data_IF_484142399343
#
_entry.id   IF_484142399343
#
_cell.length_a   1.000
_cell.length_b   1.000
_cell.length_c   1.000
_cell.angle_alpha   90.00
_cell.angle_beta   90.00
_cell.angle_gamma   90.00
#
_symmetry.space_group_name_H-M   'P 1'
#
loop_
_entity.id
_entity.type
_entity.pdbx_description
1 polymer ?
#
# COMPACT_ATOMS: atom_id res chain seq x y z
N UNK A 1 14.17 3.33 -0.04
CA UNK A 1 13.30 3.44 -1.35
C UNK A 1 11.80 4.09 -1.23
N UNK A 2 10.97 5.08 -1.43
CA UNK A 2 10.06 4.85 -1.44
C UNK A 2 9.26 4.30 -2.56
N UNK A 3 8.38 3.80 -2.68
CA UNK A 3 7.50 2.79 -3.53
C UNK A 3 6.79 4.10 -4.57
N UNK A 4 6.39 3.98 -5.65
CA UNK A 4 5.66 5.11 -6.71
C UNK A 4 3.99 4.95 -5.55
N UNK A 5 3.74 6.14 -6.00
CA UNK A 5 2.04 6.46 -6.37
C UNK A 5 1.46 5.31 -6.60
N UNK A 6 0.74 4.74 -6.58
CA UNK A 6 0.30 3.49 -7.52
C UNK A 6 -1.72 3.21 -6.68
N UNK A 7 -2.34 2.40 -7.82
CA UNK A 7 -3.56 2.37 -7.04
C UNK A 7 -4.11 1.04 -8.30
N UNK A 8 -4.67 -0.25 -7.91
CA UNK A 8 -4.88 -1.00 -8.37
C UNK A 8 -6.75 -1.34 -9.19
N UNK A 9 -6.73 -1.99 -9.91
CA UNK A 9 -8.00 -2.07 -10.59
C UNK A 9 -9.19 -3.23 -9.88
N UNK A 10 -10.53 -3.01 -9.37
CA UNK A 10 -11.44 -4.17 -9.48
C UNK A 10 -11.61 -4.87 -10.40
N UNK A 11 -12.56 -5.86 -9.70
CA UNK A 11 -12.30 -6.74 -11.39
C UNK A 11 -13.02 -6.52 -12.00
N UNK A 12 -13.79 -5.47 -12.25
CA UNK A 12 -14.22 -5.20 -13.60
C UNK A 12 -13.88 -4.32 -14.31
N UNK A 13 -12.97 -3.23 -13.75
CA UNK A 13 -11.99 -2.45 -14.65
C UNK A 13 -10.73 -3.22 -15.09
N UNK A 14 -10.39 -4.82 -14.36
CA UNK A 14 -8.79 -5.30 -14.87
C UNK A 14 -9.48 -6.41 -15.97
N UNK A 15 -10.61 -6.67 -16.30
CA UNK A 15 -11.27 -7.41 -17.09
C UNK A 15 -11.15 -6.55 -18.20
N UNK A 16 -11.92 -5.47 -18.51
CA UNK A 16 -12.46 -4.38 -19.14
C UNK A 16 -10.82 -4.02 -19.46
N UNK A 17 -10.07 -3.54 -18.72
CA UNK A 17 -8.46 -2.86 -19.38
C UNK A 17 -7.74 -4.36 -19.98
N UNK A 18 -7.56 -5.28 -19.52
CA UNK A 18 -7.22 -6.40 -19.92
C UNK A 18 -7.72 -6.81 -21.49
N UNK A 19 -8.99 -6.97 -21.48
CA UNK A 19 -9.01 -7.06 -22.52
C UNK A 19 -9.63 -5.76 -24.06
N UNK A 20 -9.53 -4.81 -23.45
CA UNK A 20 -8.67 -3.61 -24.32
C UNK A 20 -7.68 -3.69 -24.77
N UNK A 21 -6.57 -4.02 -24.06
CA UNK A 21 -5.08 -3.81 -24.41
C UNK A 21 -5.11 -4.99 -25.04
N UNK A 22 -5.44 -6.26 -25.09
CA UNK A 22 -5.41 -6.83 -25.97
C UNK A 22 -5.65 -6.90 -27.48
N UNK A 23 -7.19 -6.27 -27.52
CA UNK A 23 -7.05 -6.10 -28.28
C UNK A 23 -6.80 -4.83 -29.32
N UNK A 24 -6.29 -3.73 -28.59
CA UNK A 24 -5.39 -3.22 -29.33
C UNK A 24 -4.23 -3.48 -29.66
N UNK A 25 -3.84 -4.67 -29.26
CA UNK A 25 -2.62 -5.45 -29.82
C UNK A 25 -1.32 -4.99 -29.11
N UNK A 26 -1.32 -4.45 -27.81
CA UNK A 26 -0.26 -3.95 -26.92
C UNK A 26 0.45 -5.54 -26.31
N UNK A 27 1.58 -5.46 -26.40
CA UNK A 27 2.31 -6.60 -25.70
C UNK A 27 2.09 -6.81 -24.47
N UNK A 28 1.80 -7.81 -23.42
CA UNK A 28 2.03 -8.28 -22.18
C UNK A 28 3.04 -7.44 -21.55
N UNK A 29 4.18 -7.96 -22.23
CA UNK A 29 5.35 -7.17 -21.37
C UNK A 29 6.03 -6.00 -21.89
N UNK A 30 4.92 -5.04 -22.79
CA UNK A 30 4.91 -3.67 -23.27
C UNK A 30 5.42 -2.50 -21.56
N UNK A 31 6.03 -2.11 -21.70
CA UNK A 31 6.09 -0.99 -20.62
C UNK A 31 5.20 -0.06 -20.55
N UNK A 32 4.54 0.30 -21.02
CA UNK A 32 3.38 1.14 -21.23
C UNK A 32 2.05 0.35 -21.14
N UNK A 33 1.90 -1.06 -21.11
CA UNK A 33 0.91 -2.05 -20.51
C UNK A 33 0.45 -1.27 -19.04
N UNK A 34 -0.72 -1.54 -18.52
CA UNK A 34 -1.54 -0.94 -17.58
C UNK A 34 -2.02 -2.57 -16.87
N UNK A 35 -2.86 -2.87 -18.00
CA UNK A 35 -3.33 -3.72 -17.39
C UNK A 35 -2.69 -5.61 -17.71
N UNK A 36 -2.14 -6.32 -16.93
CA UNK A 36 -1.55 -7.25 -17.24
C UNK A 36 -2.03 -8.41 -17.27
N UNK A 37 -2.77 -8.54 -16.17
CA UNK A 37 -3.99 -9.91 -16.10
C UNK A 37 -5.20 -9.21 -16.18
N UNK A 38 -6.64 -10.04 -15.79
CA UNK A 38 -7.60 -9.85 -15.81
C UNK A 38 -7.78 -9.61 -14.57
N UNK A 39 -7.21 -9.67 -13.40
CA UNK A 39 -7.60 -10.20 -12.04
C UNK A 39 -7.61 -8.70 -11.19
N UNK A 40 -8.32 -8.25 -10.22
CA UNK A 40 -8.09 -7.45 -9.40
C UNK A 40 -6.76 -7.40 -8.46
N UNK A 41 -6.74 -6.57 -7.85
CA UNK A 41 -5.55 -6.38 -6.91
C UNK A 41 -5.81 -6.27 -5.42
N UNK A 42 -6.09 -6.70 -4.84
CA UNK A 42 -6.17 -6.52 -3.50
C UNK A 42 -5.43 -7.01 -2.25
N UNK A 43 -4.53 -5.76 -1.47
CA UNK A 43 -3.72 -6.18 -0.67
C UNK A 43 -3.32 -5.55 0.52
N UNK A 44 -3.22 -6.49 1.24
CA UNK A 44 -2.20 -6.04 2.88
C UNK A 44 -1.14 -6.43 3.37
N UNK A 45 -0.90 -5.14 3.82
CA UNK A 45 0.37 -5.02 4.30
C UNK A 45 0.25 -4.97 5.84
N UNK A 46 1.53 -6.55 6.53
CA UNK A 46 1.39 -6.62 7.68
C UNK A 46 2.76 -5.52 8.68
N UNK A 47 2.83 -4.92 9.23
CA UNK A 47 4.19 -4.05 9.64
C UNK A 47 4.79 -5.44 10.39
N UNK A 48 5.83 -5.08 10.34
CA UNK A 48 6.87 -6.31 11.43
C UNK A 48 8.32 -5.35 11.91
N UNK A 49 8.10 -4.13 11.55
CA UNK A 49 8.78 -2.69 12.38
C UNK A 49 8.04 -1.57 12.47
N UNK A 50 8.46 -0.35 12.88
CA UNK A 50 7.99 0.76 12.43
C UNK A 50 7.87 1.00 10.92
N UNK A 51 6.51 1.19 10.74
CA UNK A 51 6.24 1.12 9.21
C UNK A 51 5.31 2.61 8.76
N UNK A 52 5.91 3.04 7.98
CA UNK A 52 5.57 4.44 7.40
C UNK A 52 5.24 4.40 5.50
N UNK A 53 3.83 5.00 5.33
CA UNK A 53 3.22 4.95 4.19
C UNK A 53 2.52 6.11 3.99
N UNK A 54 2.07 6.50 2.49
CA UNK A 54 0.65 7.28 2.39
C UNK A 54 -0.38 6.26 1.79
N UNK A 55 -1.59 6.95 1.98
CA UNK A 55 -2.39 5.80 2.10
C UNK A 55 -3.93 6.69 1.93
N UNK A 56 -4.78 6.43 0.84
CA UNK A 56 -5.80 7.37 0.79
C UNK A 56 -6.01 9.28 0.86
N UNK A 57 -6.69 10.11 -0.27
CA UNK A 57 -6.97 11.34 -0.11
C UNK A 57 -7.44 11.46 1.35
N UNK A 58 -6.26 12.95 2.19
CA UNK A 58 -6.52 13.82 2.70
C UNK A 58 -8.17 14.80 2.35
N UNK A 59 -8.46 15.11 3.50
CA UNK A 59 -9.86 15.89 2.75
C UNK A 59 -9.07 17.24 2.63
N UNK A 60 -10.09 17.52 1.17
CA UNK A 60 -9.36 18.88 0.38
C UNK A 60 -9.55 20.13 1.50
N UNK A 61 -10.19 20.51 1.73
CA UNK A 61 -9.91 21.78 2.58
C UNK A 61 -8.77 21.07 3.93
N UNK A 62 -8.23 20.46 4.74
CA UNK A 62 -7.11 20.42 5.31
C UNK A 62 -6.18 20.17 4.49
N UNK A 63 -6.05 19.67 3.38
CA UNK A 63 -4.83 19.58 2.79
C UNK A 63 -4.45 21.13 2.15
N UNK A 64 -5.72 21.95 1.46
CA UNK A 64 -5.30 23.40 1.34
C UNK A 64 -4.80 23.77 2.54
N UNK A 65 -5.39 23.86 3.33
CA UNK A 65 -4.87 24.32 4.78
C UNK A 65 -3.40 24.69 5.44
N UNK A 66 -2.95 23.17 5.05
CA UNK A 66 -1.79 22.79 5.11
C UNK A 66 -0.14 23.52 4.26
N UNK A 67 -0.70 23.59 2.63
CA UNK A 67 -0.30 24.10 2.10
C UNK A 67 -0.28 25.73 2.46
N UNK A 68 -0.94 26.50 2.92
CA UNK A 68 -1.59 27.60 3.14
C UNK A 68 0.00 28.28 4.31
N UNK A 69 -0.67 27.03 5.26
CA UNK A 69 0.29 27.33 6.63
C UNK A 69 1.89 26.92 6.51
N UNK A 70 2.54 26.61 4.81
CA UNK A 70 3.65 26.69 4.37
C UNK A 70 4.11 27.96 4.32
N UNK A 71 3.05 28.78 3.96
CA UNK A 71 3.61 29.88 3.57
C UNK A 71 4.27 30.50 2.08
N UNK A 72 4.16 29.79 1.18
CA UNK A 72 5.12 29.27 0.16
C UNK A 72 4.70 30.95 -0.92
N UNK A 73 5.94 31.55 -1.10
CA UNK A 73 5.46 32.48 -1.81
C UNK A 73 5.27 32.93 -3.29
N UNK A 74 5.39 31.28 -4.15
CA UNK A 74 5.05 31.36 -5.40
C UNK A 74 3.43 30.56 -5.69
N UNK A 75 2.92 31.54 -6.16
CA UNK A 75 1.21 31.28 -6.50
C UNK A 75 0.87 29.57 -6.31
N UNK A 76 0.61 29.07 -5.09
CA UNK A 76 0.07 27.67 -5.47
C UNK A 76 -1.41 27.67 -6.20
N UNK A 77 -2.18 28.33 -6.44
CA UNK A 77 -3.63 28.54 -7.17
C UNK A 77 -3.72 27.93 -8.62
N UNK A 78 -2.51 28.15 -9.38
CA UNK A 78 -2.20 27.28 -10.63
C UNK A 78 -2.36 25.47 -10.48
N UNK A 79 -1.97 25.13 -9.08
CA UNK A 79 -1.85 23.78 -9.02
C UNK A 79 -3.16 23.42 -8.00
N UNK A 80 -3.20 23.67 -7.07
CA UNK A 80 -3.83 23.93 -6.02
C UNK A 80 -5.34 24.17 -5.80
N UNK A 81 -5.27 25.51 -6.51
CA UNK A 81 -6.69 26.32 -6.69
C UNK A 81 -8.29 25.61 -6.81
N UNK A 82 -8.32 24.28 -7.46
CA UNK A 82 -9.75 23.33 -7.55
C UNK A 82 -9.57 22.87 -6.07
N UNK A 83 -8.82 22.93 -4.74
CA UNK A 83 -9.36 22.07 -3.65
C UNK A 83 -10.02 23.71 -2.67
N UNK A 84 -10.14 24.62 -3.25
CA UNK A 84 -11.18 25.87 -2.68
C UNK A 84 -12.06 26.14 -4.16
N UNK A 85 -12.28 25.96 -4.67
CA UNK A 85 -13.07 26.51 -6.26
C UNK A 85 -14.33 25.17 -6.26
N UNK A 86 -13.52 23.78 -5.80
CA UNK A 86 -14.59 22.67 -6.19
C UNK A 86 -14.72 22.17 -4.99
N UNK A 87 -15.36 20.76 -4.45
CA UNK A 87 -15.68 20.06 -3.46
C UNK A 87 -15.79 18.76 -3.73
N UNK A 88 -15.37 18.02 -2.81
CA UNK A 88 -15.03 16.87 -2.65
C UNK A 88 -14.38 15.94 -3.98
N UNK A 89 -14.59 15.05 -5.08
CA UNK A 89 -13.99 14.01 -5.28
C UNK A 89 -13.07 15.30 -6.68
N UNK A 90 -14.05 15.85 -6.93
CA UNK A 90 -13.74 16.51 -8.57
C UNK A 90 -12.44 17.84 -8.11
N UNK A 91 -12.69 18.36 -7.05
CA UNK A 91 -11.41 19.08 -6.51
C UNK A 91 -9.99 17.91 -6.13
N UNK A 92 -10.30 17.09 -5.76
CA UNK A 92 -9.18 15.81 -5.51
C UNK A 92 -8.44 15.21 -6.50
N UNK A 93 -9.67 15.05 -7.94
CA UNK A 93 -9.39 14.56 -9.22
C UNK A 93 -8.39 15.53 -9.92
N UNK A 94 -9.13 16.63 -9.91
CA UNK A 94 -8.16 17.95 -10.68
C UNK A 94 -6.80 18.05 -9.96
N UNK A 95 -6.70 18.76 -9.27
CA UNK A 95 -5.76 18.66 -7.92
C UNK A 95 -4.76 17.68 -8.28
N UNK A 96 -4.66 17.08 -8.46
CA UNK A 96 -4.19 15.59 -8.37
C UNK A 96 -3.64 15.46 -9.53
N UNK A 97 -4.50 15.37 -10.57
CA UNK A 97 -4.04 15.51 -12.08
C UNK A 97 -3.01 16.69 -12.66
N UNK A 98 -3.70 18.11 -11.90
CA UNK A 98 -2.45 19.22 -11.95
C UNK A 98 -1.00 18.71 -11.64
N UNK A 99 -1.09 18.07 -10.49
CA UNK A 99 0.34 17.95 -9.97
C UNK A 99 0.50 17.09 -10.77
N UNK A 100 0.56 16.31 -11.61
CA UNK A 100 1.38 15.35 -12.97
C UNK A 100 2.33 16.10 -13.94
N UNK A 101 1.59 17.04 -14.08
CA UNK A 101 1.92 17.49 -15.08
C UNK A 101 3.32 17.89 -14.61
N UNK A 102 4.35 17.36 -15.66
CA UNK A 102 5.84 18.52 -15.46
C UNK A 102 6.23 19.44 -16.14
N UNK A 103 5.56 20.36 -15.59
CA UNK A 103 6.01 21.78 -16.59
C UNK A 103 6.96 22.66 -14.91
N UNK A 104 7.59 23.71 -15.68
CA UNK A 104 8.53 24.55 -14.73
C UNK A 104 7.69 25.03 -13.60
N UNK A 105 6.29 25.34 -13.65
CA UNK A 105 5.57 26.14 -12.82
C UNK A 105 5.23 25.17 -11.22
N UNK A 106 5.09 24.08 -11.83
CA UNK A 106 4.78 22.37 -10.42
C UNK A 106 6.31 22.36 -10.26
N UNK A 107 7.14 22.19 -11.38
CA UNK A 107 8.75 22.33 -10.61
C UNK A 107 9.10 23.36 -9.16
N UNK A 108 8.59 24.51 -10.07
CA UNK A 108 9.13 25.94 -9.34
C UNK A 108 8.20 26.05 -7.79
N UNK A 109 6.91 25.41 -7.82
CA UNK A 109 5.97 24.99 -6.39
C UNK A 109 6.80 24.23 -5.91
N UNK A 110 7.02 22.71 -5.97
CA UNK A 110 7.67 21.84 -5.21
C UNK A 110 8.90 22.42 -4.78
N UNK A 111 10.32 22.87 -5.60
CA UNK A 111 10.98 23.27 -4.81
C UNK A 111 10.81 24.37 -3.96
N UNK A 112 9.90 25.00 -3.94
CA UNK A 112 9.53 26.24 -2.67
C UNK A 112 9.37 25.65 -1.90
N UNK A 113 7.97 25.20 -2.07
CA UNK A 113 7.84 24.27 -0.98
C UNK A 113 8.33 22.99 0.02
N UNK A 114 9.10 22.33 -0.73
CA UNK A 114 10.48 21.47 -0.07
C UNK A 114 11.30 22.65 1.06
N UNK A 115 11.67 23.69 0.00
CA UNK A 115 12.89 24.99 1.02
C UNK A 115 12.40 25.51 2.14
N UNK A 116 10.77 25.48 1.83
CA UNK A 116 10.20 26.01 3.20
C UNK A 116 9.66 25.55 4.30
N UNK A 117 9.26 23.78 3.94
CA UNK A 117 9.12 22.34 4.77
C UNK A 117 10.14 22.30 5.74
N UNK A 118 11.42 22.65 5.25
CA UNK A 118 13.02 22.40 5.78
C UNK A 118 12.75 22.94 7.55
N UNK A 119 11.80 24.08 7.44
CA UNK A 119 11.98 24.87 8.63
C UNK A 119 11.00 24.02 9.58
N UNK A 120 9.99 23.24 9.17
CA UNK A 120 8.61 22.69 10.27
C UNK A 120 8.81 20.76 10.55
N UNK A 121 10.13 20.05 9.65
CA UNK A 121 10.20 19.21 9.84
C UNK A 121 10.41 18.69 11.75
N UNK A 122 11.13 19.43 12.31
CA UNK A 122 10.87 19.11 13.65
C UNK A 122 9.83 19.46 14.52
N UNK A 123 8.42 19.93 13.91
CA UNK A 123 7.43 20.03 14.59
C UNK A 123 6.68 19.09 14.91
N UNK A 124 6.12 18.65 15.89
CA UNK A 124 5.10 17.76 16.55
C UNK A 124 3.64 18.09 16.36
N UNK A 125 3.28 18.23 15.35
CA UNK A 125 2.20 18.89 14.38
C UNK A 125 1.89 18.44 12.79
N UNK A 126 0.67 18.03 12.40
CA UNK A 126 0.42 18.14 11.04
C UNK A 126 1.02 18.80 10.13
N UNK A 127 1.87 19.90 10.37
CA UNK A 127 2.21 20.92 9.22
C UNK A 127 3.83 20.28 9.56
N UNK A 128 4.33 19.98 10.66
CA UNK A 128 5.68 19.28 10.97
C UNK A 128 5.39 17.59 9.96
N UNK A 129 4.46 17.04 10.02
CA UNK A 129 4.42 15.71 9.69
C UNK A 129 4.28 15.56 7.88
N UNK A 130 3.39 16.97 7.47
CA UNK A 130 3.26 17.47 5.99
C UNK A 130 4.57 17.75 5.33
N UNK A 131 5.40 18.42 6.45
CA UNK A 131 6.64 18.97 6.05
C UNK A 131 7.78 17.99 6.02
N UNK A 132 8.32 16.91 6.51
CA UNK A 132 8.81 15.96 6.65
C UNK A 132 8.22 14.89 5.49
N UNK A 133 7.23 14.70 5.43
CA UNK A 133 7.01 14.03 3.76
C UNK A 133 7.26 14.79 2.58
N UNK A 134 7.17 15.66 2.57
CA UNK A 134 7.56 16.71 1.68
C UNK A 134 9.16 16.66 1.47
N UNK A 135 9.85 16.90 2.18
CA UNK A 135 11.28 16.37 2.05
C UNK A 135 11.84 15.35 2.33
N UNK A 136 10.92 14.48 3.30
CA UNK A 136 11.86 12.76 2.46
C UNK A 136 11.42 12.67 1.22
N UNK A 137 10.28 12.62 0.56
CA UNK A 137 10.33 12.26 -0.88
C UNK A 137 11.19 13.46 -1.47
N UNK A 138 11.53 14.37 -1.75
CA UNK A 138 12.79 15.09 -2.03
C UNK A 138 13.76 14.97 -2.05
N UNK A 139 14.47 13.98 -1.03
CA UNK A 139 15.73 13.60 -0.93
C UNK A 139 15.61 11.83 -2.17
N UNK A 140 14.14 11.49 -2.58
CA UNK A 140 14.57 10.31 -3.33
C UNK A 140 14.16 10.46 -4.63
N UNK A 141 13.05 11.32 -4.72
CA UNK A 141 12.40 12.12 -6.09
C UNK A 141 12.57 13.97 -6.20
N UNK A 142 14.16 14.21 -6.38
CA UNK A 142 14.44 15.84 -6.12
C UNK A 142 13.50 16.69 -7.78
N UNK A 143 13.09 17.35 -6.98
CA UNK A 143 12.20 18.60 -7.81
C UNK A 143 10.78 17.80 -8.92
N UNK A 144 10.48 16.69 -7.99
CA UNK A 144 9.29 15.84 -8.53
C UNK A 144 8.16 16.65 -8.38
N UNK A 145 7.10 17.35 -9.64
CA UNK A 145 5.88 17.62 -9.37
C UNK A 145 4.82 16.57 -8.63
N UNK A 146 5.07 15.31 -8.38
CA UNK A 146 4.37 14.42 -8.03
C UNK A 146 4.57 14.39 -5.94
N UNK A 147 5.40 15.22 -5.78
CA UNK A 147 5.66 14.86 -4.50
C UNK A 147 4.48 15.87 -3.96
N UNK A 148 3.68 16.80 -5.05
CA UNK A 148 2.50 17.54 -4.37
C UNK A 148 1.06 16.84 -4.29
N UNK A 149 1.24 15.53 -5.35
CA UNK A 149 0.66 15.14 -5.55
C UNK A 149 0.42 13.82 -4.00
N UNK A 150 1.44 13.40 -3.77
CA UNK A 150 1.45 12.85 -2.53
C UNK A 150 1.32 13.30 -0.92
N UNK A 151 1.31 15.01 -1.36
CA UNK A 151 1.15 15.74 0.13
C UNK A 151 -0.55 15.45 -0.08
N UNK A 152 -0.82 15.29 -1.58
CA UNK A 152 -2.24 15.43 -1.14
C UNK A 152 -2.89 13.79 -0.27
N UNK A 153 -2.29 13.22 0.17
CA UNK A 153 -2.37 11.35 0.59
C UNK A 153 -2.18 11.65 2.26
N UNK A 154 -3.11 10.62 2.96
CA UNK A 154 -2.65 10.62 4.61
C UNK A 154 -1.24 9.93 4.84
N UNK A 155 -0.92 10.38 5.48
CA UNK A 155 0.44 9.35 6.43
C UNK A 155 -0.23 8.07 7.15
N UNK A 156 0.64 7.30 6.66
CA UNK A 156 0.14 6.27 7.68
C UNK A 156 1.16 5.80 8.30
N UNK A 157 1.30 5.49 9.95
CA UNK A 157 2.05 4.90 10.80
C UNK A 157 1.78 3.79 11.40
N UNK A 158 2.57 2.51 10.89
CA UNK A 158 2.05 1.33 11.65
C UNK A 158 3.06 1.02 12.45
N UNK A 159 2.55 0.38 13.35
CA UNK A 159 3.00 -0.52 14.71
C UNK A 159 3.77 -2.10 14.22
N UNK A 160 4.48 -2.74 14.75
CA UNK A 160 4.52 -4.20 14.46
C UNK A 160 3.34 -4.46 14.76
N UNK A 161 3.03 -5.74 14.23
CA UNK A 161 1.34 -6.36 14.27
C UNK A 161 0.52 -5.78 13.48
N UNK A 162 0.54 -3.92 13.62
CA UNK A 162 -0.87 -3.74 12.80
C UNK A 162 -0.94 -3.54 11.24
N UNK A 163 -1.76 -3.88 10.88
CA UNK A 163 -1.57 -3.92 8.81
C UNK A 163 -2.54 -2.94 8.43
N UNK A 164 -2.74 -2.72 7.52
CA UNK A 164 -2.85 -1.68 6.41
C UNK A 164 -3.72 -2.39 4.98
N UNK A 165 -5.46 -2.41 5.39
CA UNK A 165 -6.03 -2.67 4.15
C UNK A 165 -6.07 -1.87 2.99
N UNK A 166 -5.46 -2.37 1.95
CA UNK A 166 -5.37 -1.64 0.62
C UNK A 166 -6.45 -2.20 -0.50
N UNK A 167 -7.67 -1.37 -0.28
CA UNK A 167 -8.55 -2.32 -1.35
C UNK A 167 -8.43 -1.31 -2.90
N UNK A 168 -8.98 -2.13 -3.89
CA UNK A 168 -9.00 -1.63 -5.24
C UNK A 168 -9.49 0.11 -5.51
N UNK A 169 -8.78 0.79 -6.13
CA UNK A 169 -9.02 2.33 -6.48
C UNK A 169 -8.16 3.44 -5.51
N UNK A 170 -7.63 2.77 -4.09
CA UNK A 170 -6.83 3.43 -3.23
C UNK A 170 -5.67 3.40 -3.52
N UNK A 171 -5.54 4.82 -3.54
CA UNK A 171 -4.34 5.76 -3.82
C UNK A 171 -2.80 5.21 -2.36
N UNK A 172 -2.08 4.82 -2.92
CA UNK A 172 -1.21 4.49 -1.94
C UNK A 172 0.28 4.33 -2.16
N UNK A 173 1.26 4.69 -1.65
CA UNK A 173 2.66 4.32 -1.60
C UNK A 173 2.85 4.03 0.12
N UNK A 174 4.09 2.94 -0.35
CA UNK A 174 4.99 2.74 0.74
C UNK A 174 6.41 3.51 0.73
N UNK A 175 6.88 3.81 2.41
CA UNK A 175 7.61 4.97 2.48
C UNK A 175 9.37 3.87 2.84
N UNK A 176 8.87 3.51 4.54
CA UNK A 176 9.79 2.89 4.53
C UNK A 176 9.50 2.18 5.47
N UNK A 177 10.03 1.06 6.24
CA UNK A 177 9.73 -0.21 6.95
C UNK A 177 9.85 -1.56 6.83
N UNK A 178 10.00 -2.59 7.19
CA UNK A 178 9.48 -3.81 6.87
C UNK A 178 8.11 -4.80 7.11
N UNK A 179 7.59 -5.51 6.36
CA UNK A 179 6.03 -5.82 6.40
C UNK A 179 6.20 -7.26 5.59
N UNK A 180 5.03 -7.96 5.67
CA UNK A 180 4.37 -9.06 5.23
C UNK A 180 3.48 -8.46 4.19
N UNK A 181 3.56 -9.08 3.14
CA UNK A 181 2.38 -8.27 1.94
C UNK A 181 1.66 -9.69 1.55
N UNK A 182 0.76 -9.69 1.62
CA UNK A 182 -0.27 -11.08 1.09
C UNK A 182 -1.07 -10.04 0.00
N UNK A 183 -1.05 -10.30 -1.10
CA UNK A 183 -1.79 -10.02 -2.37
C UNK A 183 -2.57 -11.01 -3.13
N UNK A 184 -3.34 -10.52 -3.98
CA UNK A 184 -4.43 -11.15 -4.73
C UNK A 184 -3.32 -11.79 -6.26
N UNK A 185 -3.18 -13.13 -6.79
CA UNK A 185 -2.26 -13.04 -7.69
C UNK A 185 -2.62 -12.14 -8.96
N UNK A 186 -2.46 -10.72 -8.71
CA UNK A 186 -2.61 -9.54 -9.70
C UNK A 186 -0.96 -8.60 -10.23
N UNK A 187 -1.12 -8.48 -11.23
CA UNK A 187 0.11 -7.80 -11.46
C UNK A 187 0.10 -6.25 -11.56
N UNK A 188 -1.40 -5.99 -11.74
CA UNK A 188 -1.89 -4.69 -12.56
C UNK A 188 -1.91 -3.44 -11.74
N UNK A 189 -1.03 -2.49 -11.85
CA UNK A 189 -0.44 -1.08 -11.18
C UNK A 189 -1.03 0.20 -12.21
N UNK A 190 -1.68 0.88 -12.02
CA UNK A 190 -1.52 2.29 -12.19
C UNK A 190 -0.89 2.99 -11.66
N UNK A 191 -0.11 4.11 -11.63
CA UNK A 191 1.14 4.56 -11.46
C UNK A 191 0.41 6.32 -11.01
N UNK A 192 0.60 7.06 -10.14
CA UNK A 192 0.08 8.14 -9.81
C UNK A 192 1.39 9.22 -9.59
N UNK A 193 2.40 8.91 -9.91
CA UNK A 193 3.79 9.61 -9.77
C UNK A 193 5.00 8.96 -8.74
N UNK A 194 5.75 9.41 -8.46
CA UNK A 194 6.67 9.16 -7.71
C UNK A 194 7.94 8.19 -8.28
N UNK A 195 8.12 8.21 -9.81
CA UNK A 195 8.24 7.12 -10.58
C UNK A 195 8.31 7.38 -11.42
N UNK A 196 9.96 7.09 -12.41
CA UNK A 196 10.45 7.12 -13.86
C UNK A 196 9.58 6.03 -15.00
N UNK A 197 8.43 5.39 -14.58
CA UNK A 197 7.70 4.51 -15.71
C UNK A 197 7.09 5.64 -16.09
N UNK A 198 5.88 4.77 -17.20
CA UNK A 198 5.06 5.36 -17.80
C UNK A 198 3.86 5.63 -16.84
N UNK A 199 3.22 6.63 -17.20
CA UNK A 199 1.64 7.13 -16.40
C UNK A 199 0.73 6.90 -17.31
N UNK A 200 -0.02 6.32 -17.36
CA UNK A 200 -1.41 5.72 -17.95
C UNK A 200 -2.46 6.65 -17.48
N UNK A 201 -2.68 8.20 -17.86
CA UNK A 201 -3.23 9.10 -17.24
C UNK A 201 -4.78 8.72 -17.32
N UNK A 202 -5.56 8.18 -18.52
CA UNK A 202 -6.68 7.71 -18.54
C UNK A 202 -7.09 6.17 -17.93
N UNK A 203 -6.09 5.64 -17.78
CA UNK A 203 -7.27 4.29 -16.27
C UNK A 203 -6.53 4.73 -15.35
N UNK A 204 -5.73 5.93 -15.05
CA UNK A 204 -4.98 6.47 -13.83
C UNK A 204 -6.83 7.45 -12.83
N UNK A 205 -7.74 7.83 -14.13
CA UNK A 205 -8.93 8.47 -13.76
C UNK A 205 -10.05 7.87 -13.35
N UNK A 206 -10.00 6.25 -14.37
CA UNK A 206 -10.90 5.83 -14.42
C UNK A 206 -10.97 4.76 -12.99
N UNK A 207 -9.84 4.33 -12.83
CA UNK A 207 -9.42 3.52 -11.29
C UNK A 207 -9.67 3.69 -10.15
N UNK A 208 -8.79 5.24 -9.89
CA UNK A 208 -8.53 5.93 -8.43
C UNK A 208 -10.11 6.46 -8.18
N UNK A 209 -10.31 6.07 -7.13
CA UNK A 209 -11.46 6.55 -5.98
C UNK A 209 -11.00 7.99 -5.65
N UNK A 210 -11.47 9.33 -6.40
CA UNK A 210 -10.78 10.47 -5.43
C UNK A 210 -12.09 11.13 -4.64
N UNK A 211 -12.00 10.22 -3.82
CA UNK A 211 -12.58 10.59 -2.35
C UNK A 211 -11.70 10.88 -1.18
N UNK A 212 -12.26 11.20 -0.24
CA UNK A 212 -11.78 11.56 0.96
C UNK A 212 -11.45 9.81 1.83
N UNK A 213 -10.62 9.17 2.31
CA UNK A 213 -11.09 8.09 3.06
C UNK A 213 -9.34 7.84 4.41
N UNK A 214 -10.16 7.68 5.44
CA UNK A 214 -9.25 7.07 6.35
C UNK A 214 -8.71 6.18 6.13
N UNK A 215 -7.23 5.73 6.25
CA UNK A 215 -6.38 4.63 6.59
C UNK A 215 -7.39 3.24 6.94
N UNK A 216 -7.44 2.16 6.40
CA UNK A 216 -8.05 0.98 7.42
C UNK A 216 -6.84 0.10 7.85
N UNK A 217 -6.47 0.46 9.32
CA UNK A 217 -5.85 0.25 10.31
C UNK A 217 -6.47 -1.23 10.59
N UNK A 218 -5.62 -2.44 10.51
CA UNK A 218 -6.93 -3.53 11.24
C UNK A 218 -5.78 -3.97 12.33
N UNK A 219 -6.03 -4.86 13.58
CA UNK A 219 -5.22 -5.59 14.31
C UNK A 219 -5.45 -6.79 13.98
N UNK A 220 -4.61 -8.03 14.01
CA UNK A 220 -4.79 -9.54 14.46
C UNK A 220 -5.77 -9.90 15.18
N UNK A 221 -6.91 -10.70 15.42
CA UNK A 221 -7.59 -10.90 16.32
C UNK A 221 -7.26 -12.80 16.64
N UNK A 222 -7.02 -12.92 17.91
CA UNK A 222 -7.02 -14.04 18.78
C UNK A 222 -7.97 -15.30 18.12
N UNK A 223 -7.41 -16.37 17.76
CA UNK A 223 -8.67 -17.46 17.15
C UNK A 223 -8.20 -19.17 18.19
N UNK A 224 -6.58 -19.15 18.31
CA UNK A 224 -6.46 -20.11 19.18
C UNK A 224 -5.30 -19.52 20.29
N UNK A 225 -4.61 -19.84 21.20
CA UNK A 225 -3.38 -19.46 21.93
C UNK A 225 -2.33 -19.50 20.91
N UNK A 226 -1.47 -18.49 21.11
CA UNK A 226 -0.58 -17.79 20.23
C UNK A 226 -0.97 -17.62 18.26
N UNK A 227 -2.09 -17.73 18.02
CA UNK A 227 -2.53 -18.02 16.63
C UNK A 227 -3.53 -16.60 16.43
N UNK A 228 -3.03 -15.72 16.09
CA UNK A 228 -4.26 -14.68 15.53
C UNK A 228 -4.80 -14.80 14.18
N UNK A 229 -5.90 -14.19 13.43
CA UNK A 229 -6.13 -13.85 11.91
C UNK A 229 -6.50 -12.55 11.96
N UNK A 230 -6.44 -11.90 10.73
CA UNK A 230 -6.66 -10.54 10.85
C UNK A 230 -7.96 -10.58 9.79
N UNK A 231 -8.64 -9.63 10.22
CA UNK A 231 -10.44 -9.82 10.01
C UNK A 231 -10.68 -9.11 8.75
N UNK A 232 -11.80 -9.44 8.47
CA UNK A 232 -12.09 -8.67 6.64
C UNK A 232 -11.26 -8.32 5.39
N UNK A 233 -10.44 -9.65 5.35
CA UNK A 233 -9.75 -10.06 4.42
C UNK A 233 -10.51 -10.54 3.61
N UNK A 234 -11.01 -10.34 1.88
CA UNK A 234 -11.94 -10.96 1.50
C UNK A 234 -11.98 -12.27 1.60
N UNK A 235 -12.74 -12.80 0.68
CA UNK A 235 -12.71 -14.32 -0.15
C UNK A 235 -11.56 -14.49 -0.65
N UNK A 236 -10.38 -13.44 -1.45
CA UNK A 236 -9.46 -13.65 -2.50
C UNK A 236 -8.30 -14.74 -1.17
N UNK A 237 -8.57 -14.32 -0.27
CA UNK A 237 -6.67 -14.97 0.87
C UNK A 237 -7.50 -14.25 2.03
N UNK A 238 -6.16 -15.30 2.74
CA UNK A 238 -6.31 -15.53 4.44
C UNK A 238 -5.38 -15.04 5.36
N UNK A 239 -5.11 -14.71 6.19
CA UNK A 239 -3.29 -14.52 6.54
C UNK A 239 -3.73 -14.36 8.03
N UNK A 240 -2.82 -15.40 8.87
CA UNK A 240 -2.88 -15.83 10.32
C UNK A 240 -1.63 -15.52 10.97
N UNK A 241 -1.30 -14.82 11.66
CA UNK A 241 0.33 -14.15 12.20
C UNK A 241 0.19 -15.61 13.26
N UNK A 242 1.46 -16.13 13.74
CA UNK A 242 1.81 -16.63 14.70
C UNK A 242 2.94 -16.53 15.77
N UNK A 243 2.52 -16.52 17.29
CA UNK A 243 3.60 -16.09 18.10
C UNK A 243 3.42 -16.95 19.07
N UNK A 244 4.72 -18.19 19.09
CA UNK A 244 4.56 -19.48 19.69
C UNK A 244 5.68 -19.40 20.33
N UNK A 245 5.84 -19.86 21.50
CA UNK A 245 6.25 -20.22 22.72
C UNK A 245 6.25 -22.12 22.68
N UNK A 246 7.87 -22.94 23.22
CA UNK A 246 7.74 -24.26 23.29
C UNK A 246 6.67 -24.60 24.45
N UNK A 247 5.55 -23.90 24.97
CA UNK A 247 5.29 -24.55 25.65
C UNK A 247 3.40 -24.53 25.17
N UNK A 248 3.20 -23.73 24.05
CA UNK A 248 1.83 -23.92 23.34
C UNK A 248 1.84 -24.05 21.66
N UNK A 249 1.80 -25.37 21.16
CA UNK A 249 1.72 -25.75 20.40
C UNK A 249 0.39 -25.32 19.44
N UNK A 250 0.70 -24.74 17.80
CA UNK A 250 -0.31 -24.16 17.44
C UNK A 250 -1.29 -25.65 16.39
N UNK A 251 -2.19 -25.75 16.23
CA UNK A 251 -2.50 -26.78 15.50
C UNK A 251 -3.49 -25.94 14.27
N UNK A 252 -3.26 -26.23 13.13
CA UNK A 252 -3.42 -25.86 12.14
C UNK A 252 -4.46 -27.12 11.36
N UNK A 253 -5.69 -26.88 11.40
CA UNK A 253 -6.89 -28.22 11.00
C UNK A 253 -6.98 -28.27 9.49
N UNK A 254 -7.00 -29.70 8.87
CA UNK A 254 -7.42 -29.29 7.97
C UNK A 254 -8.03 -28.98 6.60
N UNK A 255 -7.76 -28.40 5.31
CA UNK A 255 -8.13 -27.08 4.98
C UNK A 255 -8.30 -27.37 3.45
N UNK A 256 -9.40 -27.44 2.23
CA UNK A 256 -9.64 -27.30 1.41
C UNK A 256 -8.24 -26.75 0.49
N UNK A 257 -8.22 -25.81 1.19
CA UNK A 257 -6.98 -25.01 0.09
C UNK A 257 -5.60 -24.83 0.72
N UNK A 258 -4.19 -25.56 -0.30
CA UNK A 258 -3.20 -25.11 0.48
C UNK A 258 -2.90 -23.62 1.20
N UNK A 259 -1.57 -23.96 2.19
CA UNK A 259 -1.03 -22.65 2.60
C UNK A 259 0.49 -22.78 2.49
N UNK A 260 0.68 -21.55 2.97
CA UNK A 260 2.07 -21.14 2.90
C UNK A 260 2.21 -20.68 4.50
N UNK A 261 3.22 -21.65 5.24
CA UNK A 261 3.63 -20.80 6.55
C UNK A 261 5.32 -20.30 6.39
N UNK A 262 5.25 -19.00 6.82
CA UNK A 262 6.97 -18.37 6.99
C UNK A 262 7.09 -18.09 8.19
N UNK A 263 8.67 -18.61 8.53
CA UNK A 263 8.97 -17.82 9.79
C UNK A 263 9.55 -16.48 9.73
N UNK A 264 9.46 -15.70 10.62
CA UNK A 264 9.95 -14.41 10.45
C UNK A 264 10.81 -13.91 11.46
N UNK A 265 10.88 -14.85 12.67
CA UNK A 265 11.60 -14.77 14.00
C UNK A 265 11.49 -16.28 14.36
N UNK A 266 12.97 -16.58 15.23
CA UNK A 266 13.34 -18.27 15.85
C UNK A 266 13.12 -19.57 15.06
N UNK A 267 12.39 -20.66 15.67
CA UNK A 267 12.24 -21.58 14.92
C UNK A 267 10.88 -22.49 14.70
N UNK A 268 10.52 -23.16 14.21
CA UNK A 268 9.27 -23.83 13.91
C UNK A 268 9.58 -25.52 13.50
N UNK A 269 9.28 -26.45 13.88
CA UNK A 269 9.38 -28.06 13.82
C UNK A 269 7.14 -27.87 13.49
N UNK A 270 7.20 -28.36 11.96
CA UNK A 270 6.10 -28.65 11.46
C UNK A 270 5.57 -30.01 10.85
N UNK A 271 4.75 -30.87 11.87
CA UNK A 271 4.68 -32.09 11.69
C UNK A 271 3.38 -32.40 10.89
N UNK A 272 3.16 -33.09 10.04
CA UNK A 272 2.10 -33.38 9.77
C UNK A 272 1.80 -35.13 9.03
N UNK A 273 1.21 -35.78 8.39
CA UNK A 273 0.92 -36.91 7.42
C UNK A 273 2.00 -37.16 6.66
N UNK A 274 2.50 -36.60 5.85
CA UNK A 274 3.65 -36.50 4.93
C UNK A 274 5.11 -36.45 5.62
N UNK A 275 5.65 -36.17 6.54
CA UNK A 275 6.76 -35.99 7.68
C UNK A 275 6.98 -34.87 8.64
N UNK A 276 8.07 -34.12 9.11
CA UNK A 276 8.07 -33.40 9.53
C UNK A 276 9.46 -32.69 9.25
N UNK A 277 9.15 -30.96 8.99
CA UNK A 277 10.35 -30.63 8.65
C UNK A 277 10.62 -29.27 9.92
N UNK A 278 12.15 -28.97 9.83
CA UNK A 278 12.42 -27.97 10.90
C UNK A 278 12.55 -26.76 9.74
N UNK A 279 12.08 -25.58 10.30
CA UNK A 279 12.02 -24.13 9.67
C UNK A 279 12.68 -23.03 10.31
N UNK A 280 13.23 -22.46 10.01
CA UNK A 280 13.96 -21.09 11.00
C UNK A 280 13.57 -19.67 10.17
N UNK A 281 13.93 -18.36 10.51
CA UNK A 281 13.77 -17.04 9.95
C UNK A 281 14.44 -17.37 8.86
N UNK A 282 13.41 -16.58 7.98
CA UNK A 282 13.27 -16.25 6.59
C UNK A 282 13.07 -17.58 5.77
N UNK A 283 12.60 -18.45 6.26
CA UNK A 283 12.16 -19.97 5.56
C UNK A 283 10.58 -20.00 5.52
N UNK A 284 10.35 -20.97 4.56
CA UNK A 284 8.49 -21.18 4.11
C UNK A 284 8.27 -22.59 3.65
N UNK A 285 7.62 -23.23 4.35
CA UNK A 285 7.07 -24.09 3.58
C UNK A 285 5.56 -24.49 3.30
N UNK A 286 5.69 -25.48 2.40
CA UNK A 286 4.02 -25.62 1.88
C UNK A 286 3.40 -26.59 2.35
N UNK A 287 2.43 -26.05 2.99
CA UNK A 287 1.00 -27.10 3.55
C UNK A 287 0.02 -26.99 2.54
N UNK A 288 0.30 -28.82 1.76
CA UNK A 288 -0.84 -29.12 1.23
C UNK A 288 -2.18 -29.44 1.48
N UNK A 289 -3.40 -29.14 0.43
CA UNK A 289 -4.60 -29.53 0.94
C UNK A 289 -4.96 -30.09 1.32
N UNK A 290 -5.96 -30.38 2.17
CA UNK A 290 -6.21 -31.46 3.34
C UNK A 290 -5.16 -31.67 4.42
N UNK A 291 -3.98 -31.31 4.40
CA UNK A 291 -3.06 -31.70 5.61
C UNK A 291 -3.44 -31.25 6.74
N UNK A 292 -3.62 -31.67 7.79
CA UNK A 292 -3.62 -31.32 9.11
C UNK A 292 -2.20 -31.24 9.54
N UNK A 293 -1.69 -30.29 10.39
CA UNK A 293 -0.45 -29.81 10.65
C UNK A 293 -0.43 -29.44 12.38
N UNK A 294 0.72 -29.92 12.88
CA UNK A 294 1.06 -29.41 14.08
C UNK A 294 2.41 -28.62 13.81
N UNK A 295 2.48 -27.20 14.49
CA UNK A 295 3.42 -26.10 14.65
C UNK A 295 4.22 -26.06 15.90
N UNK A 296 5.00 -26.75 16.30
CA UNK A 296 5.69 -27.03 17.63
C UNK A 296 6.88 -25.60 17.29
N UNK A 297 7.33 -24.56 18.60
CA UNK A 297 8.74 -24.06 17.91
C UNK A 297 8.73 -22.83 19.38
N UNK A 298 9.81 -21.77 19.30
CA UNK A 298 9.67 -20.93 19.71
C UNK A 298 10.12 -19.75 18.21
N UNK A 299 8.48 -19.09 17.50
CA UNK A 299 8.74 -18.01 16.75
C UNK A 299 7.71 -17.52 16.59
N UNK A 300 8.22 -16.03 15.64
CA UNK A 300 6.46 -15.23 15.03
C UNK A 300 6.81 -15.75 13.86
N UNK A 301 6.02 -16.02 12.78
CA UNK A 301 5.44 -15.89 11.42
C UNK A 301 3.94 -15.99 11.21
N UNK A 302 4.07 -16.37 9.46
CA UNK A 302 2.42 -16.26 9.49
C UNK A 302 2.28 -17.23 8.31
N UNK A 303 0.82 -17.29 8.53
CA UNK A 303 0.37 -18.46 7.39
C UNK A 303 -0.49 -17.95 6.29
N UNK A 304 -0.23 -18.05 5.37
CA UNK A 304 -1.09 -17.59 4.15
C UNK A 304 -1.84 -18.48 3.44
N UNK A 305 -3.39 -18.49 3.06
CA UNK A 305 -3.96 -19.50 2.04
C UNK A 305 -4.88 -18.62 1.23
N UNK A 306 -5.27 -18.88 0.22
CA UNK A 306 -6.40 -18.71 -0.89
C UNK A 306 -7.80 -17.95 -0.19
N UNK A 307 -8.39 -17.56 -0.60
CA UNK A 307 -9.83 -17.42 -0.44
C UNK A 307 -10.70 -18.41 -0.17
N UNK A 308 -12.02 -18.53 0.20
CA UNK A 308 -13.19 -19.73 -0.14
C UNK A 308 -14.05 -18.55 -1.48
#
# INVERSE_FOLDING_TARGET
>A
HPLSLQAHPDAAMARAGFARENQDGIDVDDPHRTFVDDWPKLEILVALSDFEGLCGFRDPHETRQLFDELEVLTPTDPVLGSLTERSGSAALAETFLNCLAGDDVRRQIVTEVVSVAVNHVGEDTPLGEFARTAVELDEYFPGDPSILAALMLNRVHLKPGQALSVPPGLMHSYLSGTGIEIMADSNNVVRGGLTNKHIDIDSLIQIVSFQTQEPRIIAAEEVDPGMRVFPGIDDQFRLWQLDLDTTCPAMMPASELARILLITDGYAVCSGSHGTDEIVRGQAVWIPAGERVQIDGDCDGFIAAAGL
#
